data_IF_171098250022
#
_entry.id   IF_171098250022
#
_cell.length_a   1.000
_cell.length_b   1.000
_cell.length_c   1.000
_cell.angle_alpha   90.00
_cell.angle_beta   90.00
_cell.angle_gamma   90.00
#
_symmetry.space_group_name_H-M   'P 1'
#
loop_
_entity.id
_entity.type
_entity.pdbx_description
1 polymer ?
#
# COMPACT_ATOMS: atom_id res chain seq x y z
N UNK A 1 8.67 8.50 -44.47
CA UNK A 1 7.88 8.27 -43.71
C UNK A 1 9.07 8.52 -42.34
N UNK A 2 8.77 9.24 -41.02
CA UNK A 2 9.46 9.13 -40.09
C UNK A 2 9.50 7.98 -39.25
N UNK A 3 10.29 7.52 -38.89
CA UNK A 3 10.26 6.28 -37.49
C UNK A 3 9.84 7.07 -35.69
N UNK A 4 9.05 6.68 -35.50
CA UNK A 4 8.82 7.13 -34.32
C UNK A 4 9.85 6.49 -33.67
N UNK A 5 10.43 7.27 -32.67
CA UNK A 5 11.30 7.13 -31.58
C UNK A 5 10.80 5.64 -30.70
N UNK A 6 10.82 4.64 -30.28
CA UNK A 6 10.52 3.53 -29.27
C UNK A 6 10.64 4.02 -27.74
N UNK A 7 10.08 4.98 -26.79
CA UNK A 7 10.18 4.92 -26.06
C UNK A 7 9.97 3.98 -24.88
N UNK A 8 10.46 2.83 -24.90
CA UNK A 8 10.38 2.11 -24.48
C UNK A 8 11.64 2.42 -22.81
N UNK A 9 10.88 3.22 -21.98
CA UNK A 9 11.69 3.82 -20.89
C UNK A 9 12.34 2.20 -20.38
N UNK A 10 13.25 1.78 -20.13
CA UNK A 10 13.49 0.34 -19.44
C UNK A 10 13.09 0.97 -18.04
N UNK A 11 12.59 0.53 -16.89
CA UNK A 11 12.29 0.48 -16.05
C UNK A 11 13.08 -0.01 -15.07
N UNK A 12 13.99 0.51 -14.79
CA UNK A 12 15.35 0.22 -13.60
C UNK A 12 14.67 -0.82 -12.46
N UNK A 13 15.02 -2.44 -12.46
CA UNK A 13 13.98 -2.87 -11.86
C UNK A 13 14.96 -2.80 -10.02
N UNK A 14 15.05 -1.95 -9.56
CA UNK A 14 16.01 -1.95 -8.31
C UNK A 14 15.08 -2.70 -7.30
N UNK A 15 16.14 -4.50 -6.58
CA UNK A 15 15.00 -3.85 -5.55
C UNK A 15 14.82 -3.80 -4.33
N UNK A 16 13.39 -3.06 -3.79
CA UNK A 16 13.22 -3.09 -2.73
C UNK A 16 13.92 -2.44 -1.65
N UNK A 17 14.45 -1.76 -0.94
CA UNK A 17 15.04 -1.61 0.30
C UNK A 17 14.25 -1.46 1.65
N UNK A 18 12.52 -1.34 0.92
CA UNK A 18 11.74 -1.42 1.95
C UNK A 18 11.10 -3.27 2.60
N UNK A 19 11.13 -3.59 2.88
CA UNK A 19 10.20 -5.46 3.20
C UNK A 19 9.20 -5.26 2.83
N UNK A 20 8.62 -6.62 2.35
CA UNK A 20 7.21 -6.69 2.53
C UNK A 20 6.53 -6.05 3.47
N UNK A 21 6.41 -6.82 4.49
CA UNK A 21 6.10 -6.48 5.83
C UNK A 21 6.13 -5.31 6.62
N UNK A 22 7.57 -4.24 6.25
CA UNK A 22 7.55 -2.83 6.36
C UNK A 22 6.07 -2.52 5.78
N UNK A 23 6.29 -2.58 4.35
CA UNK A 23 4.99 -1.68 3.44
C UNK A 23 3.65 -2.24 4.19
N UNK A 24 3.03 -3.21 4.46
CA UNK A 24 2.35 -3.83 5.16
C UNK A 24 2.11 -3.15 6.02
N UNK A 25 2.99 -3.03 7.36
CA UNK A 25 2.63 -2.31 8.63
C UNK A 25 2.47 -0.98 8.31
N UNK A 26 2.79 -0.31 7.53
CA UNK A 26 2.91 0.94 6.83
C UNK A 26 0.95 1.23 6.56
N UNK A 27 0.15 0.35 5.80
CA UNK A 27 -0.78 0.73 5.49
C UNK A 27 -1.71 0.20 6.56
N UNK A 28 -1.78 -0.89 7.18
CA UNK A 28 -2.28 -1.20 8.24
C UNK A 28 -2.75 0.10 9.26
N UNK A 29 -1.37 0.31 9.92
CA UNK A 29 -1.52 1.79 10.41
C UNK A 29 -2.43 3.11 9.97
N UNK A 30 -1.76 2.96 8.74
CA UNK A 30 -2.61 4.12 7.55
C UNK A 30 -4.50 4.26 8.21
N UNK A 31 -4.87 3.02 8.41
CA UNK A 31 -6.24 2.47 7.87
C UNK A 31 -6.48 2.93 9.63
N UNK A 32 -5.74 2.61 10.36
CA UNK A 32 -6.21 2.99 11.62
C UNK A 32 -6.06 3.95 11.84
N UNK A 33 -5.12 4.97 11.37
CA UNK A 33 -4.43 6.17 11.57
C UNK A 33 -5.79 7.13 11.36
N UNK A 34 -7.16 6.81 10.90
CA UNK A 34 -7.98 7.96 10.30
C UNK A 34 -7.98 8.72 9.67
N UNK A 35 -6.49 8.60 8.50
CA UNK A 35 -6.34 9.45 7.83
C UNK A 35 -6.75 9.62 6.73
N UNK A 36 -7.84 10.57 5.77
CA UNK A 36 -8.42 10.51 4.70
C UNK A 36 -7.73 9.97 3.60
N UNK A 37 -6.29 10.51 3.37
CA UNK A 37 -5.79 10.26 2.68
C UNK A 37 -4.51 9.87 2.35
N UNK A 38 -3.75 8.62 1.93
CA UNK A 38 -3.03 7.91 2.08
C UNK A 38 -1.18 8.91 1.75
N UNK A 39 -1.84 10.01 0.31
CA UNK A 39 -0.19 10.86 0.19
C UNK A 39 0.53 11.89 1.76
N UNK A 40 -0.98 12.40 1.74
CA UNK A 40 -1.02 13.15 3.45
C UNK A 40 -0.37 12.41 4.87
N UNK A 41 -0.59 11.48 5.14
CA UNK A 41 -0.07 10.48 5.60
C UNK A 41 1.21 9.32 5.23
N UNK A 42 1.52 9.29 4.75
CA UNK A 42 2.57 8.85 4.01
C UNK A 42 4.06 10.02 4.28
N UNK A 43 3.59 11.13 3.47
CA UNK A 43 4.50 12.46 3.47
C UNK A 43 4.60 13.15 4.74
N UNK A 44 3.74 13.54 5.48
CA UNK A 44 3.62 14.02 6.74
C UNK A 44 3.59 13.85 8.33
N UNK A 45 3.27 12.15 7.75
CA UNK A 45 3.49 11.52 9.02
C UNK A 45 4.56 10.44 9.24
N UNK A 46 4.32 9.56 8.26
CA UNK A 46 5.71 8.46 8.70
C UNK A 46 6.81 9.14 7.57
N UNK A 47 7.19 9.96 6.96
CA UNK A 47 8.50 10.32 6.35
C UNK A 47 8.88 11.33 7.41
N UNK A 48 8.08 11.80 8.34
CA UNK A 48 8.49 13.13 9.02
C UNK A 48 8.85 12.07 10.70
N UNK A 49 7.90 11.54 10.78
CA UNK A 49 7.84 10.96 11.90
C UNK A 49 8.45 9.17 12.57
N UNK A 50 7.89 8.61 11.73
CA UNK A 50 9.00 7.00 11.59
C UNK A 50 9.75 6.74 10.67
N UNK A 51 10.72 7.62 10.63
CA UNK A 51 11.95 7.59 9.41
C UNK A 51 13.31 6.79 10.54
N UNK A 52 13.07 6.56 11.24
CA UNK A 52 13.99 5.99 12.65
C UNK A 52 13.44 4.56 12.68
N UNK A 53 12.04 4.28 12.74
CA UNK A 53 12.03 2.91 12.71
C UNK A 53 11.63 2.42 11.32
N UNK A 54 11.39 2.90 10.01
CA UNK A 54 12.13 2.75 8.83
C UNK A 54 13.05 3.65 8.32
N UNK A 55 14.64 2.55 8.61
CA UNK A 55 15.60 2.65 7.77
C UNK A 55 15.08 2.46 6.31
N UNK A 56 15.46 3.58 5.54
CA UNK A 56 15.28 4.02 4.11
C UNK A 56 13.70 3.84 3.52
N UNK A 57 13.24 4.97 3.98
CA UNK A 57 11.87 4.97 3.68
C UNK A 57 11.90 5.43 2.02
N UNK A 58 10.97 4.74 1.31
CA UNK A 58 11.17 4.92 -0.38
C UNK A 58 10.55 6.56 -0.88
N UNK A 59 9.98 6.47 -1.94
CA UNK A 59 9.22 8.23 -3.08
C UNK A 59 8.41 7.44 -2.60
N UNK A 60 7.13 8.43 -2.27
CA UNK A 60 5.54 8.01 -2.22
C UNK A 60 5.37 7.06 -3.59
N UNK A 61 5.41 7.48 -4.73
CA UNK A 61 5.20 6.79 -5.84
C UNK A 61 5.81 5.06 -6.11
N UNK A 62 7.23 4.91 -5.66
CA UNK A 62 7.67 3.53 -5.09
C UNK A 62 6.85 2.89 -4.02
N UNK A 63 6.68 3.67 -2.88
CA UNK A 63 5.25 2.69 -2.05
C UNK A 63 4.05 2.73 -2.86
N UNK A 64 3.74 3.48 -3.28
CA UNK A 64 2.11 3.56 -4.21
C UNK A 64 2.01 2.08 -5.24
N UNK A 65 3.72 1.78 -5.41
CA UNK A 65 3.93 0.33 -6.76
C UNK A 65 4.32 -0.57 -5.90
N UNK A 66 4.34 -0.31 -4.44
CA UNK A 66 4.84 -1.40 -3.76
C UNK A 66 3.28 -2.23 -2.87
N UNK A 67 2.48 -1.12 -2.78
CA UNK A 67 1.27 -1.58 -1.99
C UNK A 67 0.14 -2.12 -3.28
N UNK A 68 0.45 -1.78 -4.67
CA UNK A 68 0.04 -2.64 -5.76
C UNK A 68 -0.12 -4.13 -5.31
N UNK A 69 1.08 -4.19 -5.11
CA UNK A 69 1.33 -6.07 -4.55
C UNK A 69 1.33 -6.47 -3.02
N UNK A 70 0.57 -5.66 -2.46
CA UNK A 70 0.30 -6.32 -0.80
C UNK A 70 -0.85 -6.91 -0.86
N UNK A 71 -2.36 -6.87 -1.59
CA UNK A 71 -3.30 -7.48 -1.70
C UNK A 71 -3.16 -9.10 -1.00
N UNK A 72 -2.72 -9.84 -1.78
CA UNK A 72 -2.72 -11.53 -1.43
C UNK A 72 -1.65 -11.84 -0.44
N UNK A 73 -0.45 -11.07 0.15
CA UNK A 73 0.64 -11.24 1.13
C UNK A 73 -0.76 -10.35 2.94
N UNK A 74 -1.37 -9.32 2.11
CA UNK A 74 -2.20 -8.93 3.65
C UNK A 74 -2.92 -10.17 3.75
N UNK A 75 -4.20 -10.57 2.37
CA UNK A 75 -5.19 -11.51 2.84
C UNK A 75 -4.73 -12.59 3.64
N UNK A 76 -3.20 -12.87 3.15
CA UNK A 76 -2.40 -14.30 3.66
C UNK A 76 -2.35 -14.09 5.34
N UNK A 77 -1.56 -12.90 5.54
CA UNK A 77 -1.48 -12.31 6.48
C UNK A 77 -2.74 -12.42 7.71
N UNK A 78 -3.37 -11.95 7.49
CA UNK A 78 -5.02 -11.91 8.25
C UNK A 78 -5.54 -13.26 8.40
N UNK A 79 -5.66 -14.36 7.30
CA UNK A 79 -5.77 -15.28 7.32
C UNK A 79 -5.24 -16.34 8.33
N UNK A 80 -3.68 -15.96 8.45
CA UNK A 80 -3.31 -16.56 9.34
C UNK A 80 -3.40 -16.37 10.76
N UNK A 81 -3.30 -14.33 10.79
CA UNK A 81 -3.91 -14.71 11.77
C UNK A 81 -4.89 -14.74 12.95
N UNK A 82 -5.99 -14.71 12.03
CA UNK A 82 -7.18 -14.71 12.73
C UNK A 82 -7.26 -16.47 13.45
N UNK A 83 -8.13 -15.96 14.50
CA UNK A 83 -8.66 -16.42 15.60
C UNK A 83 -9.64 -17.95 14.26
N UNK A 84 -9.22 -19.23 15.02
CA UNK A 84 -10.57 -20.05 14.88
C UNK A 84 -11.80 -19.54 14.87
N UNK A 85 -12.40 -19.52 13.64
CA UNK A 85 -13.93 -18.86 13.62
C UNK A 85 -14.73 -19.74 14.44
N UNK A 86 -15.28 -19.41 15.62
CA UNK A 86 -16.14 -20.22 16.46
C UNK A 86 -17.62 -20.36 15.79
N UNK A 87 -17.37 -19.43 15.17
CA UNK A 87 -19.30 -19.55 13.89
C UNK A 87 -18.53 -19.12 12.55
N UNK A 88 -19.63 -18.38 11.35
CA UNK A 88 -19.17 -18.30 10.24
C UNK A 88 -18.86 -17.22 10.35
N UNK A 89 -17.80 -17.23 9.17
CA UNK A 89 -16.69 -15.78 9.47
C UNK A 89 -17.06 -15.22 7.94
N UNK A 90 -17.38 -13.77 7.40
CA UNK A 90 -17.27 -13.23 5.99
C UNK A 90 -16.18 -12.32 6.48
N UNK A 91 -15.66 -12.22 5.08
CA UNK A 91 -14.24 -11.07 4.69
C UNK A 91 -15.38 -10.08 3.77
N UNK A 92 -16.03 -9.27 4.14
CA UNK A 92 -16.81 -8.08 3.22
C UNK A 92 -16.10 -6.75 2.63
N UNK A 93 -16.55 -6.82 1.68
CA UNK A 93 -15.42 -5.35 0.84
C UNK A 93 -17.04 -4.32 0.56
N UNK A 94 -17.28 -3.13 2.00
CA UNK A 94 -18.81 -2.43 1.33
C UNK A 94 -18.23 -1.78 0.12
N UNK A 95 -19.40 -1.93 -0.48
CA UNK A 95 -19.29 -0.81 -2.18
C UNK A 95 -19.39 0.61 -1.35
N UNK A 96 -18.07 1.13 -1.32
CA UNK A 96 -18.56 2.93 -1.31
C UNK A 96 -19.84 3.13 -2.35
N UNK A 97 -20.42 3.11 -2.24
CA UNK A 97 -22.10 3.81 -3.30
C UNK A 97 -21.28 5.22 -3.21
N UNK A 98 -20.45 5.80 -4.32
CA UNK A 98 -20.28 6.95 -4.65
C UNK A 98 -21.39 7.96 -5.08
N UNK A 99 -22.32 8.57 -4.47
CA UNK A 99 -23.27 9.73 -4.39
C UNK A 99 -22.74 10.85 -5.76
N UNK A 100 -23.16 10.56 -7.39
CA UNK A 100 -23.20 11.33 -8.10
C UNK A 100 -23.93 12.36 -7.93
N UNK A 101 -23.35 13.56 -6.90
CA UNK A 101 -24.81 14.68 -7.40
C UNK A 101 -24.64 15.39 -8.72
N UNK A 102 -25.65 15.62 -9.17
CA UNK A 102 -26.18 16.03 -10.10
C UNK A 102 -25.33 17.00 -11.05
#
# INVERSE_FOLDING_TARGET
MKKIPNVFRCQRNKSSRLSVGKVMTIVIAFHQSGYRNFKTYYIHFVCRYLTNEFSELVSYMRMLKLMQGLLVPLCSYLTHRQLRPTAIAFVDSSKLQVCYKL
#
